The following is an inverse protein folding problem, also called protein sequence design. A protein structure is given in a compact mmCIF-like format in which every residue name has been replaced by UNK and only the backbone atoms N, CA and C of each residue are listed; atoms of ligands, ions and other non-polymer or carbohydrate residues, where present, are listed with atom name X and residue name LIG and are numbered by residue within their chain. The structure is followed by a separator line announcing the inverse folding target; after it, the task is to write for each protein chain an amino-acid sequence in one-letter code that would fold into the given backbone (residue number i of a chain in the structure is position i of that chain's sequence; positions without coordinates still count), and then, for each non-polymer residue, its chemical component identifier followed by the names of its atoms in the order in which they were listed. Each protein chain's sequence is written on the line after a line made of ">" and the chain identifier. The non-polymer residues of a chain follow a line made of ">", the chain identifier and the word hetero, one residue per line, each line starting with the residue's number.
data_IF_884396004435
#
_entry.id   IF_884396004435
#
_cell.length_a   1.000
_cell.length_b   1.000
_cell.length_c   1.000
_cell.angle_alpha   90.00
_cell.angle_beta   90.00
_cell.angle_gamma   90.00
#
_symmetry.space_group_name_H-M   'P 1'
#
loop_
_entity.id
_entity.type
_entity.pdbx_description
1 polymer ?
#
# COMPACT_ATOMS: atom_id res chain seq x y z
N UNK A 1 -0.54 22.92 9.57
CA UNK A 1 0.87 22.04 9.58
C UNK A 1 1.27 21.93 8.34
N UNK A 2 2.41 21.92 7.71
CA UNK A 2 2.40 21.55 6.39
C UNK A 2 2.54 19.70 6.59
N UNK A 3 2.68 18.99 5.44
CA UNK A 3 2.86 17.87 5.03
C UNK A 3 3.83 18.17 4.49
N UNK A 4 4.79 16.92 5.17
CA UNK A 4 5.96 16.46 4.16
C UNK A 4 6.74 15.49 3.26
N UNK A 5 5.55 14.72 3.52
CA UNK A 5 5.64 13.80 2.26
C UNK A 5 4.32 13.53 1.40
N UNK A 6 3.78 14.46 1.86
CA UNK A 6 2.04 14.36 1.02
C UNK A 6 2.52 15.66 0.67
N UNK A 7 0.78 15.71 -0.27
CA UNK A 7 0.20 16.61 -0.99
C UNK A 7 -1.42 16.89 -0.80
N UNK A 8 -1.82 17.47 -0.54
CA UNK A 8 -3.86 17.74 -0.65
C UNK A 8 -3.98 18.98 -1.68
N UNK A 9 -4.83 18.51 -2.85
CA UNK A 9 -4.80 18.97 -3.91
C UNK A 9 -6.41 18.95 -4.20
N UNK A 10 -7.05 20.18 -3.86
CA UNK A 10 -8.97 20.11 -3.82
C UNK A 10 -9.43 20.40 -5.48
N UNK A 11 -10.26 19.37 -5.69
CA UNK A 11 -10.70 19.78 -7.19
C UNK A 11 -12.51 19.59 -6.61
N UNK A 12 -13.20 20.71 -6.76
CA UNK A 12 -14.47 20.63 -6.20
C UNK A 12 -14.86 20.60 -4.94
N UNK A 13 -15.74 18.74 -4.51
CA UNK A 13 -15.74 18.22 -3.56
C UNK A 13 -14.86 16.78 -3.68
N UNK A 14 -13.96 16.85 -4.30
CA UNK A 14 -12.71 15.64 -4.63
C UNK A 14 -11.75 16.33 -3.66
N UNK A 15 -11.12 15.33 -2.72
CA UNK A 15 -10.43 15.72 -2.47
C UNK A 15 -8.85 14.60 -2.82
N UNK A 16 -7.79 15.21 -3.59
CA UNK A 16 -6.38 14.20 -3.58
C UNK A 16 -5.41 14.44 -3.09
N UNK A 17 -5.25 13.00 -2.03
CA UNK A 17 -4.05 12.75 -1.40
C UNK A 17 -3.09 12.24 -2.34
N UNK A 18 -2.24 13.19 -1.95
CA UNK A 18 -1.02 12.89 -3.26
C UNK A 18 0.22 12.54 -2.25
N UNK A 19 1.03 10.95 -2.72
CA UNK A 19 2.30 10.53 -2.27
C UNK A 19 3.10 11.65 -2.83
N UNK A 20 4.13 12.19 -1.91
CA UNK A 20 4.95 13.14 -2.79
C UNK A 20 6.47 13.10 -2.32
N UNK A 21 7.00 11.64 -2.54
CA UNK A 21 8.39 11.58 -2.50
C UNK A 21 8.71 10.95 -3.70
N UNK A 22 8.53 11.43 -5.44
CA UNK A 22 8.99 11.07 -6.54
C UNK A 22 10.25 10.48 -6.37
N UNK A 23 11.03 11.00 -5.71
CA UNK A 23 12.65 10.66 -6.21
C UNK A 23 12.92 9.54 -5.19
N UNK A 24 12.11 9.47 -4.51
CA UNK A 24 12.29 7.90 -4.04
C UNK A 24 10.81 6.61 -4.11
N UNK A 25 10.82 7.10 -5.70
CA UNK A 25 8.94 6.16 -6.08
C UNK A 25 7.88 6.59 -5.25
N UNK A 26 7.58 7.77 -4.09
CA UNK A 26 6.90 7.65 -3.24
C UNK A 26 6.96 6.69 -1.81
N UNK A 27 8.36 6.00 -1.54
CA UNK A 27 8.19 5.12 -0.38
C UNK A 27 8.20 5.49 1.06
N UNK A 28 7.66 4.45 1.58
CA UNK A 28 6.94 4.85 2.70
C UNK A 28 8.13 5.59 3.72
N UNK A 29 8.29 6.30 4.09
CA UNK A 29 8.92 6.33 5.30
C UNK A 29 8.42 6.31 6.90
N UNK A 30 9.39 7.08 7.83
CA UNK A 30 8.62 7.03 9.27
C UNK A 30 7.30 8.19 9.43
N UNK A 31 7.18 8.62 8.48
CA UNK A 31 6.59 10.34 8.67
C UNK A 31 5.25 9.93 7.48
N UNK A 32 4.91 9.10 6.84
CA UNK A 32 4.10 8.93 5.67
C UNK A 32 2.63 8.31 5.92
N UNK A 33 2.88 7.61 7.02
CA UNK A 33 1.24 6.64 7.60
C UNK A 33 0.79 7.61 8.45
N UNK A 34 1.57 8.54 9.29
CA UNK A 34 0.87 9.66 10.53
C UNK A 34 0.66 10.84 9.66
N UNK A 35 0.87 11.24 8.49
CA UNK A 35 0.56 12.39 7.83
C UNK A 35 -0.43 11.86 7.00
N UNK A 36 -0.40 10.46 6.31
CA UNK A 36 -2.13 9.98 5.63
C UNK A 36 -3.11 10.14 6.62
N UNK A 37 -3.25 9.29 8.01
CA UNK A 37 -4.06 9.60 8.63
C UNK A 37 -4.56 10.74 9.35
N UNK A 38 -3.87 11.87 9.46
CA UNK A 38 -3.88 13.16 9.29
C UNK A 38 -4.51 14.19 8.25
N UNK A 39 -4.32 13.51 7.34
CA UNK A 39 -4.94 13.93 5.83
C UNK A 39 -6.30 13.34 5.51
N UNK A 40 -6.76 12.36 6.23
CA UNK A 40 -7.76 11.43 5.99
C UNK A 40 -8.58 12.08 7.45
N UNK A 41 -8.06 12.55 8.28
CA UNK A 41 -8.86 13.08 9.94
C UNK A 41 -9.83 14.39 8.93
N UNK A 42 -8.45 15.32 8.81
CA UNK A 42 -8.85 16.55 7.96
C UNK A 42 -9.55 16.73 6.98
N UNK A 43 -10.05 15.67 5.87
CA UNK A 43 -10.62 15.22 4.24
C UNK A 43 -12.03 15.04 5.82
N UNK A 44 -12.10 14.27 6.45
CA UNK A 44 -13.50 13.77 7.11
C UNK A 44 -14.46 14.26 8.23
N UNK A 45 -13.38 15.89 8.16
CA UNK A 45 -13.92 16.87 8.87
C UNK A 45 -14.36 18.18 7.99
N UNK A 46 -13.94 17.95 6.96
CA UNK A 46 -14.15 18.89 6.13
C UNK A 46 -15.92 18.72 4.92
N UNK A 47 -16.86 19.48 5.49
CA UNK A 47 -18.26 19.06 4.73
C UNK A 47 -18.10 19.22 3.22
N UNK A 48 -17.30 20.03 2.97
CA UNK A 48 -17.02 20.46 1.30
C UNK A 48 -16.50 19.72 0.62
N UNK A 49 -15.92 18.00 1.07
CA UNK A 49 -15.49 17.03 0.57
C UNK A 49 -16.25 15.99 0.55
N UNK A 50 -16.77 15.09 0.09
CA UNK A 50 -17.16 14.10 -0.42
C UNK A 50 -16.58 12.77 -0.82
N UNK A 51 -15.25 12.74 -1.74
CA UNK A 51 -14.74 11.76 -2.30
C UNK A 51 -13.32 11.87 -2.09
N UNK A 52 -12.51 10.92 -1.77
CA UNK A 52 -11.03 10.66 -1.32
C UNK A 52 -10.64 10.14 -2.99
N UNK A 53 -8.94 10.67 -3.48
CA UNK A 53 -8.72 9.90 -4.15
C UNK A 53 -6.84 9.51 -3.51
N UNK A 54 -6.75 8.75 -3.48
CA UNK A 54 -5.46 8.69 -3.25
C UNK A 54 -4.21 8.09 -4.70
N UNK A 55 -3.44 9.25 -4.88
CA UNK A 55 -2.40 8.92 -5.80
C UNK A 55 -0.84 9.29 -5.41
N UNK A 56 -0.31 8.81 -6.23
CA UNK A 56 1.25 9.15 -6.26
C UNK A 56 1.63 10.38 -6.99
N UNK A 57 2.55 10.73 -7.01
CA UNK A 57 3.50 12.03 -7.57
C UNK A 57 4.57 10.92 -8.67
N UNK A 58 5.14 11.53 -9.52
CA UNK A 58 6.08 11.25 -10.56
C UNK A 58 5.68 10.27 -11.21
N UNK A 59 6.45 8.92 -10.93
CA UNK A 59 6.52 7.98 -11.71
C UNK A 59 6.07 6.42 -11.34
N UNK A 60 5.55 6.62 -10.27
CA UNK A 60 5.06 5.38 -9.56
C UNK A 60 3.94 5.93 -8.22
N UNK A 61 2.99 5.11 -8.09
CA UNK A 61 1.90 5.04 -7.07
C UNK A 61 3.15 4.98 -5.77
N UNK A 62 3.07 3.64 -5.16
CA UNK A 62 4.56 3.58 -3.99
C UNK A 62 5.44 2.46 -4.30
N UNK A 63 6.38 2.79 -4.19
CA UNK A 63 7.54 1.66 -4.06
C UNK A 63 7.69 0.57 -3.22
N UNK A 64 6.62 0.37 -2.04
CA UNK A 64 6.88 0.26 -0.69
C UNK A 64 7.55 1.39 0.20
N UNK A 65 8.24 0.36 1.63
CA UNK A 65 8.54 0.86 2.47
C UNK A 65 10.04 1.24 2.37
N UNK A 66 10.41 2.74 2.61
CA UNK A 66 11.56 2.90 2.32
C UNK A 66 12.69 2.15 2.57
N UNK A 67 13.55 1.41 2.07
CA UNK A 67 14.47 0.24 2.27
C UNK A 67 16.15 0.45 2.91
N UNK A 68 16.56 1.92 2.31
CA UNK A 68 17.57 2.26 2.83
C UNK A 68 17.44 2.87 4.43
N UNK A 69 16.34 3.23 4.80
CA UNK A 69 15.43 4.01 5.77
C UNK A 69 15.47 2.42 7.10
N UNK A 70 14.38 1.71 6.52
CA UNK A 70 14.01 0.52 7.35
C UNK A 70 14.87 -0.97 7.36
N UNK A 71 16.00 -1.05 6.53
CA UNK A 71 17.44 -1.96 7.41
C UNK A 71 17.91 -1.34 7.92
N UNK A 72 18.38 0.20 8.30
CA UNK A 72 19.44 0.88 9.00
C UNK A 72 18.65 0.80 9.96
N UNK A 73 17.50 1.62 10.54
CA UNK A 73 16.50 1.15 11.55
C UNK A 73 16.66 0.17 12.36
N UNK A 74 16.20 -0.91 11.91
CA UNK A 74 16.09 -2.55 12.07
C UNK A 74 17.66 -2.76 12.45
N UNK A 75 18.54 -2.57 11.80
CA UNK A 75 19.93 -2.93 12.38
C UNK A 75 20.45 -2.31 13.82
N UNK A 76 19.96 -0.92 13.97
CA UNK A 76 20.53 -0.53 15.04
C UNK A 76 19.36 -1.04 16.22
N UNK A 77 18.20 -1.25 16.31
CA UNK A 77 17.30 -1.81 16.92
C UNK A 77 17.88 -2.85 17.66
N UNK A 78 18.44 -3.66 16.47
CA UNK A 78 18.88 -5.15 17.01
C UNK A 78 19.99 -5.51 17.19
N UNK A 79 21.30 -4.02 17.17
CA UNK A 79 22.51 -4.02 17.88
C UNK A 79 22.34 -3.18 19.60
N UNK A 80 21.06 -2.71 19.35
CA UNK A 80 21.14 -1.70 20.81
C UNK A 80 20.59 -2.92 21.74
N UNK A 81 19.25 -3.49 21.24
CA UNK A 81 18.70 -4.14 22.73
C UNK A 81 17.62 -5.53 22.43
N UNK A 82 18.24 -5.95 20.91
CA UNK A 82 17.90 -7.27 20.29
C UNK A 82 16.71 -6.84 19.87
N UNK A 83 16.23 -8.39 19.36
CA UNK A 83 14.64 -7.82 18.63
C UNK A 83 13.69 -8.19 19.57
N UNK A 84 12.39 -7.48 20.53
CA UNK A 84 11.78 -7.68 21.34
C UNK A 84 10.21 -7.72 19.92
N UNK A 85 9.55 -9.06 19.94
CA UNK A 85 8.94 -8.97 19.26
C UNK A 85 7.31 -8.69 19.54
N UNK A 86 7.04 -8.10 20.91
CA UNK A 86 5.39 -7.24 21.34
C UNK A 86 6.25 -5.48 21.07
N UNK A 87 7.56 -4.97 21.09
CA UNK A 87 7.40 -3.90 20.36
C UNK A 87 7.44 -3.11 19.13
N UNK A 88 8.15 -4.80 18.37
CA UNK A 88 7.81 -4.60 16.49
C UNK A 88 6.37 -4.53 16.44
N UNK A 89 5.90 -5.51 16.84
CA UNK A 89 4.39 -5.79 16.62
C UNK A 89 3.89 -4.61 16.59
N UNK A 90 3.97 -3.60 17.92
CA UNK A 90 2.94 -2.57 18.52
C UNK A 90 3.24 -1.79 17.55
N UNK A 91 4.60 -1.16 16.83
CA UNK A 91 5.17 -0.32 15.96
C UNK A 91 4.35 -0.58 14.67
N UNK A 92 4.83 -1.87 14.15
CA UNK A 92 4.06 -2.31 12.73
C UNK A 92 2.68 -2.11 13.03
N UNK A 93 1.80 -2.43 14.06
CA UNK A 93 0.14 -2.36 14.04
C UNK A 93 -0.20 -0.62 13.84
N UNK A 94 1.00 -0.16 14.59
CA UNK A 94 0.49 1.85 14.55
C UNK A 94 0.66 2.02 12.87
N UNK A 95 1.50 1.36 12.19
CA UNK A 95 1.31 1.98 10.74
C UNK A 95 0.49 1.24 9.93
N UNK A 96 -0.29 -0.05 10.49
CA UNK A 96 -1.43 -0.82 9.57
C UNK A 96 -2.42 0.22 9.97
N UNK A 97 -2.83 0.84 11.20
CA UNK A 97 -3.44 1.70 11.80
C UNK A 97 -3.92 3.08 11.05
N UNK A 98 -2.60 3.40 10.29
CA UNK A 98 -2.57 4.73 9.90
C UNK A 98 -3.00 4.47 8.36
N UNK A 99 -2.33 3.33 7.88
CA UNK A 99 -2.99 2.72 6.13
C UNK A 99 -4.30 2.54 6.40
N UNK A 100 -5.25 1.64 7.41
CA UNK A 100 -6.18 1.39 7.74
C UNK A 100 -7.54 2.75 8.00
N UNK A 101 -6.56 3.91 8.36
CA UNK A 101 -7.50 5.15 8.07
C UNK A 101 -8.74 5.70 6.44
N UNK A 102 -7.93 4.85 5.50
CA UNK A 102 -8.69 5.10 4.56
C UNK A 102 -9.99 4.20 4.50
N UNK A 103 -9.78 2.92 4.67
CA UNK A 103 -10.75 1.85 4.64
C UNK A 103 -11.76 2.29 5.63
N UNK A 104 -11.81 2.81 7.16
CA UNK A 104 -11.88 3.36 7.98
C UNK A 104 -13.00 5.30 7.75
N UNK A 105 -11.99 5.32 6.59
CA UNK A 105 -12.59 6.71 6.04
C UNK A 105 -14.36 7.13 6.04
N UNK A 106 -15.32 7.78 6.54
CA UNK A 106 -16.41 8.36 6.53
C UNK A 106 -16.80 8.60 4.89
N UNK A 107 -15.32 9.12 4.41
CA UNK A 107 -15.60 9.26 2.96
C UNK A 107 -15.60 8.36 1.88
N UNK A 108 -15.56 7.71 0.68
CA UNK A 108 -15.12 7.18 -0.27
C UNK A 108 -14.12 7.45 -0.45
N UNK A 109 -13.16 6.07 -0.42
CA UNK A 109 -11.70 6.72 -0.87
C UNK A 109 -11.18 5.55 -2.67
N UNK A 110 -10.53 6.54 -3.47
CA UNK A 110 -10.30 5.66 -5.05
C UNK A 110 -8.90 5.62 -4.65
N UNK A 111 -7.99 4.89 -5.09
CA UNK A 111 -6.70 4.18 -5.24
C UNK A 111 -6.64 4.86 -7.11
N UNK A 112 -5.65 5.88 -7.53
CA UNK A 112 -5.43 5.89 -8.67
C UNK A 112 -3.66 5.24 -8.92
N UNK A 113 -3.74 4.27 -9.60
CA UNK A 113 -2.79 3.51 -9.69
C UNK A 113 -1.59 3.32 -10.75
N UNK A 114 -0.71 4.29 -10.62
CA UNK A 114 0.50 3.66 -11.68
C UNK A 114 1.46 3.59 -11.59
N UNK A 115 2.72 3.13 -13.03
CA UNK A 115 3.96 2.58 -12.44
C UNK A 115 4.19 1.30 -11.10
N UNK A 116 5.22 1.73 -10.45
CA UNK A 116 5.03 1.02 -8.99
C UNK A 116 4.38 1.16 -8.08
N UNK A 117 3.64 -0.26 -7.63
CA UNK A 117 2.68 -0.76 -6.93
C UNK A 117 2.94 -1.63 -5.44
N UNK A 118 3.75 -1.53 -4.98
CA UNK A 118 4.64 -2.87 -4.67
C UNK A 118 4.75 -2.66 -2.97
N UNK A 119 4.73 -3.66 -2.27
CA UNK A 119 5.34 -4.08 -0.97
C UNK A 119 4.11 -3.33 0.05
N UNK A 120 4.66 -2.54 0.73
CA UNK A 120 3.95 -1.65 1.63
C UNK A 120 2.67 -0.76 0.62
N UNK A 121 3.28 -0.50 -0.60
CA UNK A 121 2.36 0.13 -1.66
C UNK A 121 1.20 -0.56 -1.96
N UNK A 122 0.96 -1.50 -1.98
CA UNK A 122 -0.54 -2.77 -2.39
C UNK A 122 -1.11 -2.66 -0.69
N UNK A 123 -0.14 -1.94 0.43
CA UNK A 123 -1.17 -2.37 1.82
C UNK A 123 -1.80 -1.03 1.65
N UNK A 124 -1.11 0.35 1.51
CA UNK A 124 -1.71 1.42 1.03
C UNK A 124 -3.03 1.64 -0.02
N UNK A 125 -2.58 0.95 -1.33
CA UNK A 125 -3.45 0.74 -2.46
C UNK A 125 -5.08 0.11 -1.82
N UNK A 126 -4.55 -1.19 -1.53
CA UNK A 126 -5.69 -2.50 -0.72
C UNK A 126 -6.43 -1.68 -0.12
N UNK A 127 -6.21 -0.75 0.62
CA UNK A 127 -7.38 -0.02 2.31
C UNK A 127 -7.97 0.80 1.28
N UNK A 128 -7.90 1.03 0.00
CA UNK A 128 -9.08 2.05 -0.63
C UNK A 128 -10.20 1.29 -1.27
N UNK A 129 -11.43 1.87 -1.49
CA UNK A 129 -12.73 1.18 -1.26
C UNK A 129 -12.51 0.50 -2.78
N UNK A 130 -12.59 1.58 -4.04
CA UNK A 130 -11.83 1.37 -5.05
C UNK A 130 -10.96 1.58 -5.61
N UNK A 131 -10.33 0.94 -6.67
CA UNK A 131 -8.94 0.48 -7.36
C UNK A 131 -8.47 0.88 -8.97
N UNK A 132 -8.02 2.22 -9.27
CA UNK A 132 -8.21 2.31 -10.61
C UNK A 132 -6.92 2.37 -10.97
N UNK A 133 -6.19 1.44 -12.01
CA UNK A 133 -4.62 1.05 -12.91
C UNK A 133 -4.93 1.73 -13.89
N UNK A 134 -3.22 2.07 -14.15
CA UNK A 134 -2.90 2.54 -15.74
C UNK A 134 -2.50 0.20 -16.26
N UNK A 135 -2.75 0.09 -16.99
CA UNK A 135 -2.68 -0.87 -17.72
C UNK A 135 -1.54 -1.58 -17.66
N UNK A 136 -0.20 -0.45 -18.10
CA UNK A 136 0.93 -1.13 -17.42
C UNK A 136 1.67 -1.22 -16.22
N UNK A 137 0.83 -0.54 -15.39
CA UNK A 137 1.02 -0.59 -13.60
C UNK A 137 1.73 -2.19 -13.05
N UNK A 138 2.53 -1.83 -12.49
CA UNK A 138 3.15 -3.24 -11.88
C UNK A 138 2.70 -3.33 -10.75
N UNK A 139 1.89 -4.11 -9.80
CA UNK A 139 1.18 -4.22 -8.66
C UNK A 139 2.01 -5.72 -7.76
N UNK A 140 2.48 -5.92 -7.16
CA UNK A 140 2.84 -7.42 -6.21
C UNK A 140 3.35 -6.98 -4.82
N UNK A 141 3.71 -7.60 -4.27
CA UNK A 141 4.32 -8.30 -2.91
C UNK A 141 6.31 -9.16 -2.91
N UNK A 142 6.80 -7.83 -3.67
CA UNK A 142 7.91 -8.95 -3.84
C UNK A 142 8.43 -9.61 -1.99
N UNK A 143 8.33 -8.57 -0.95
CA UNK A 143 9.05 -8.75 0.10
C UNK A 143 8.44 -10.44 0.49
N UNK A 144 7.34 -10.95 -0.28
CA UNK A 144 6.95 -12.56 -0.05
C UNK A 144 7.97 -13.53 0.23
N UNK A 145 9.25 -13.01 -0.99
CA UNK A 145 10.19 -13.77 -0.98
C UNK A 145 11.08 -14.16 0.25
N UNK A 146 11.25 -12.81 0.88
CA UNK A 146 12.16 -12.31 1.55
C UNK A 146 12.23 -10.84 2.46
N UNK A 147 11.85 -11.10 3.96
CA UNK A 147 11.97 -9.74 4.31
C UNK A 147 10.54 -9.16 4.30
N UNK A 148 9.53 -9.92 4.48
CA UNK A 148 8.27 -9.67 5.00
C UNK A 148 6.95 -9.95 4.75
N UNK A 149 5.71 -9.52 5.14
CA UNK A 149 4.58 -10.27 4.31
C UNK A 149 3.10 -9.00 4.83
N UNK A 150 1.97 -9.65 3.94
CA UNK A 150 0.89 -8.39 3.72
C UNK A 150 0.21 -7.69 5.12
N UNK A 151 0.85 -6.88 5.96
CA UNK A 151 0.23 -6.05 7.30
C UNK A 151 -1.31 -6.19 7.33
N UNK A 152 -1.78 -5.29 5.72
CA UNK A 152 -3.11 -5.36 5.86
C UNK A 152 -4.02 -6.17 5.09
N UNK A 153 -3.56 -7.63 5.14
CA UNK A 153 -3.79 -8.72 4.92
C UNK A 153 -5.21 -8.93 3.92
N UNK A 154 -5.51 -7.45 2.96
CA UNK A 154 -6.46 -7.31 1.64
C UNK A 154 -6.54 -8.41 0.69
N UNK A 155 -5.27 -8.46 0.16
CA UNK A 155 -5.33 -9.50 -1.01
C UNK A 155 -6.20 -10.50 -0.89
N UNK A 156 -6.37 -11.64 0.26
CA UNK A 156 -6.90 -12.51 0.13
C UNK A 156 -8.83 -12.06 -0.02
N UNK A 157 -9.07 -11.11 0.51
CA UNK A 157 -10.42 -10.65 0.51
C UNK A 157 -11.23 -9.77 -0.59
N UNK A 158 -10.18 -9.35 -1.36
CA UNK A 158 -9.98 -8.60 -2.80
C UNK A 158 -9.98 -9.85 -4.05
N UNK A 159 -9.39 -10.56 -3.78
CA UNK A 159 -9.03 -11.47 -5.06
C UNK A 159 -9.23 -13.29 -4.73
N UNK A 160 -9.63 -13.68 -3.47
CA UNK A 160 -10.19 -14.91 -3.37
C UNK A 160 -8.58 -15.57 -3.05
N UNK A 161 -9.10 -17.29 -2.38
CA UNK A 161 -7.54 -18.19 -1.88
C UNK A 161 -7.05 -18.48 -2.88
N UNK A 162 -7.66 -18.52 -4.35
CA UNK A 162 -5.69 -19.14 -4.97
C UNK A 162 -5.49 -18.06 -5.77
N UNK A 163 -5.77 -16.59 -6.23
CA UNK A 163 -4.92 -16.12 -6.47
C UNK A 163 -4.35 -15.10 -5.43
N UNK A 164 -4.92 -14.93 -4.59
CA UNK A 164 -3.95 -14.51 -3.29
C UNK A 164 -2.45 -15.12 -2.90
N UNK A 165 -2.64 -16.73 -2.96
CA UNK A 165 -1.67 -17.60 -2.70
C UNK A 165 -1.16 -17.68 -4.22
N UNK A 166 -1.41 -17.50 -5.25
CA UNK A 166 -0.30 -17.49 -6.43
C UNK A 166 0.67 -16.65 -6.51
N UNK A 167 -0.08 -15.56 -5.76
CA UNK A 167 0.96 -13.87 -6.16
C UNK A 167 1.51 -13.62 -4.54
N UNK A 168 1.24 -14.41 -3.51
CA UNK A 168 2.09 -14.37 -1.88
C UNK A 168 2.96 -15.31 -2.10
N UNK A 169 2.75 -16.22 -2.65
CA UNK A 169 3.68 -17.43 -2.62
C UNK A 169 4.94 -17.64 -3.92
N UNK A 170 4.51 -16.29 -4.78
CA UNK A 170 6.07 -16.55 -5.91
C UNK A 170 6.51 -15.06 -5.79
N UNK A 171 5.54 -14.25 -4.99
CA UNK A 171 6.41 -12.56 -5.13
C UNK A 171 5.84 -12.20 -6.43
N UNK A 172 5.18 -12.98 -7.30
CA UNK A 172 4.92 -12.44 -8.87
C UNK A 172 4.49 -10.67 -8.86
N UNK A 173 4.97 -10.00 -9.58
CA UNK A 173 3.60 -9.17 -10.51
C UNK A 173 2.87 -9.07 -11.09
N UNK A 174 1.99 -8.23 -11.17
CA UNK A 174 0.72 -8.61 -12.14
C UNK A 174 1.33 -7.20 -12.45
N UNK A 175 0.63 -7.13 -13.96
CA UNK A 175 -0.02 -5.60 -14.65
C UNK A 175 -1.54 -5.57 -14.53
N UNK A 176 -1.69 -4.19 -14.73
CA UNK A 176 -3.25 -3.26 -14.30
C UNK A 176 -4.07 -4.34 -15.29
N UNK A 177 -4.09 -4.54 -16.63
CA UNK A 177 -4.76 -5.41 -17.07
C UNK A 177 -4.88 -6.81 -16.53
N UNK A 178 -4.30 -7.59 -16.44
CA UNK A 178 -4.00 -8.87 -15.31
C UNK A 178 -4.84 -8.74 -13.89
N UNK A 179 -4.03 -7.95 -13.08
CA UNK A 179 -5.12 -6.94 -11.90
C UNK A 179 -6.50 -6.90 -12.17
N UNK A 180 -7.26 -6.42 -13.38
CA UNK A 180 -8.67 -6.48 -13.43
C UNK A 180 -9.26 -7.52 -13.29
N UNK A 181 -8.74 -8.30 -14.50
CA UNK A 181 -9.35 -9.53 -14.43
C UNK A 181 -9.33 -10.60 -13.45
N UNK A 182 -8.67 -10.72 -12.34
CA UNK A 182 -8.82 -11.45 -11.12
C UNK A 182 -8.74 -10.83 -10.54
N UNK A 183 -9.78 -9.39 -10.27
CA UNK A 183 -10.48 -8.68 -9.40
C UNK A 183 -9.48 -7.59 -8.25
N UNK A 184 -8.20 -7.68 -8.72
CA UNK A 184 -7.22 -6.80 -7.70
C UNK A 184 -7.70 -5.20 -7.69
N UNK A 185 -7.75 -5.03 -8.98
CA UNK A 185 -8.31 -3.66 -8.89
C UNK A 185 -9.51 -3.94 -9.97
N UNK A 186 -10.55 -2.21 -9.81
CA UNK A 186 -11.68 -2.43 -10.57
C UNK A 186 -11.60 -1.82 -11.58
N UNK A 187 -11.04 -1.54 -12.01
CA UNK A 187 -11.00 -1.02 -13.67
C UNK A 187 -9.22 -0.34 -14.47
N UNK A 188 -8.86 -0.97 -15.21
CA UNK A 188 -7.15 -0.78 -15.75
C UNK A 188 -7.55 -0.02 -17.32
N UNK A 189 -7.22 1.06 -17.05
CA UNK A 189 -7.16 2.17 -18.59
C UNK A 189 -5.66 2.37 -19.32
N UNK A 190 -5.78 2.55 -20.11
CA UNK A 190 -4.34 3.50 -20.83
C UNK A 190 -3.78 4.33 -19.84
N UNK A 191 -2.87 4.49 -19.75
CA UNK A 191 -1.80 5.57 -18.91
C UNK A 191 -2.72 6.94 -18.50
N UNK A 192 -2.74 7.10 -19.86
CA UNK A 192 -2.93 8.47 -20.39
C UNK A 192 -4.32 8.97 -19.91
N UNK A 193 -5.42 7.78 -19.74
CA UNK A 193 -6.49 8.20 -19.44
C UNK A 193 -7.01 7.69 -18.11
N UNK A 194 -5.93 7.20 -17.63
CA UNK A 194 -6.31 7.43 -15.62
C UNK A 194 -6.60 8.17 -15.34
N UNK A 195 -5.96 9.72 -15.61
CA UNK A 195 -6.44 10.25 -14.77
C UNK A 195 -8.08 11.13 -14.72
N UNK A 196 -8.84 10.41 -16.29
CA UNK A 196 -9.62 11.41 -16.74
C UNK A 196 -11.00 10.19 -16.21
N UNK A 197 -10.40 8.82 -16.04
CA UNK A 197 -11.32 8.05 -15.89
C UNK A 197 -11.65 7.99 -14.58
N UNK A 198 -10.18 8.63 -13.04
CA UNK A 198 -10.34 8.59 -11.93
C UNK A 198 -11.34 9.63 -11.70
N UNK A 199 -11.24 11.22 -12.20
CA UNK A 199 -11.71 12.44 -12.18
C UNK A 199 -13.79 12.29 -12.76
N UNK A 200 -14.12 11.34 -13.90
CA UNK A 200 -14.87 11.22 -13.73
C UNK A 200 -15.71 10.11 -12.70
N UNK A 201 -15.20 9.23 -12.67
CA UNK A 201 -15.96 8.48 -11.16
C UNK A 201 -16.25 9.34 -10.13
N UNK A 202 -14.81 9.63 -9.76
CA UNK A 202 -14.79 10.53 -8.47
C UNK A 202 -16.09 11.17 -8.23
N UNK A 203 -15.77 12.25 -9.44
CA UNK A 203 -16.68 13.20 -9.92
C UNK A 203 -18.73 13.14 -9.66
N UNK A 204 -19.00 11.69 -10.44
CA UNK A 204 -19.67 11.03 -10.23
C UNK A 204 -20.63 10.36 -8.88
N UNK A 205 -19.59 10.08 -8.02
CA UNK A 205 -19.77 9.69 -6.66
C UNK A 205 -19.85 11.01 -5.82
N UNK A 206 -19.27 11.97 -5.86
CA UNK A 206 -19.44 13.25 -5.69
C UNK A 206 -20.88 14.40 -5.56
N UNK A 207 -21.41 13.15 -6.67
CA UNK A 207 -23.10 13.85 -7.09
C UNK A 207 -24.27 13.29 -5.91
N UNK A 208 -23.56 12.06 -5.14
CA UNK A 208 -24.78 11.46 -4.09
C UNK A 208 -24.63 12.35 -2.82
N UNK A 209 -25.69 12.41 -2.17
CA UNK A 209 -25.46 13.12 -0.67
C UNK A 209 -24.43 12.27 -0.19
N UNK A 210 -23.54 12.74 1.19
CA UNK A 210 -22.70 12.19 2.03
C UNK A 210 -22.88 10.76 2.96
N UNK A 211 -24.55 11.66 3.18
CA UNK A 211 -24.95 10.38 4.23
C UNK A 211 -24.81 9.01 3.71
N UNK A 212 -25.68 9.10 2.21
CA UNK A 212 -25.40 7.77 1.40
C UNK A 212 -24.69 7.09 1.16
N UNK A 213 -23.28 7.60 0.71
CA UNK A 213 -22.15 7.48 0.61
C UNK A 213 -21.24 6.75 1.73
N UNK A 214 -21.84 7.26 2.99
CA UNK A 214 -21.35 6.62 4.25
C UNK A 214 -21.86 5.52 4.38
N UNK A 215 -23.22 5.48 4.58
CA UNK A 215 -24.19 4.27 4.92
C UNK A 215 -23.75 3.30 3.88
N UNK A 216 -23.50 3.01 2.77
CA UNK A 216 -23.48 2.12 1.58
C UNK A 216 -21.77 1.57 1.58
N UNK A 217 -20.82 2.61 2.24
CA UNK A 217 -19.43 2.11 2.68
C UNK A 217 -19.20 1.71 3.98
N UNK A 218 -19.96 1.88 4.50
CA UNK A 218 -20.44 1.08 5.81
C UNK A 218 -20.60 -0.50 5.63
N UNK A 219 -21.73 -0.24 5.15
CA UNK A 219 -22.23 -1.50 4.96
C UNK A 219 -21.32 -2.85 4.19
N UNK A 220 -20.81 -2.31 3.28
CA UNK A 220 -19.92 -3.34 2.83
C UNK A 220 -18.53 -3.53 3.23
N UNK A 221 -18.03 -2.50 3.60
CA UNK A 221 -17.17 -2.70 5.11
C UNK A 221 -17.01 -4.03 6.03
N UNK A 222 -18.69 -3.40 6.99
CA UNK A 222 -18.71 -4.39 7.73
C UNK A 222 -19.00 -6.16 7.68
N UNK A 223 -19.56 -6.35 5.91
CA UNK A 223 -19.29 -7.78 5.87
C UNK A 223 -18.29 -8.22 5.78
N UNK A 224 -16.84 -7.60 5.36
CA UNK A 224 -15.32 -7.58 5.28
C UNK A 224 -14.89 -7.71 6.85
N UNK A 225 -15.08 -7.10 7.91
CA UNK A 225 -14.88 -7.19 9.48
C UNK A 225 -15.35 -8.40 10.23
N UNK A 226 -16.72 -8.89 9.75
CA UNK A 226 -17.49 -10.15 10.24
C UNK A 226 -16.80 -11.30 9.77
N UNK A 227 -15.59 -11.07 7.90
CA UNK A 227 -15.19 -12.42 7.98
C UNK A 227 -13.98 -12.54 8.32
N UNK A 228 -13.54 -11.72 9.17
CA UNK A 228 -12.33 -11.77 10.28
C UNK A 228 -11.25 -10.81 9.64
N UNK A 229 -11.12 -9.49 8.85
CA UNK A 229 -10.37 -9.46 8.55
C UNK A 229 -9.53 -8.14 9.31
N UNK A 230 -9.81 -8.11 10.51
CA UNK A 230 -9.25 -7.49 11.80
C UNK A 230 -8.39 -8.88 12.13
N UNK A 231 -8.74 -9.59 12.60
CA UNK A 231 -7.87 -10.65 13.01
C UNK A 231 -6.73 -11.27 11.69
N UNK A 232 -7.51 -11.44 10.61
CA UNK A 232 -6.23 -11.48 9.59
C UNK A 232 -4.52 -10.44 9.54
N UNK A 233 -5.18 -9.39 9.57
CA UNK A 233 -4.25 -8.22 9.93
C UNK A 233 -3.54 -8.22 10.92
N UNK A 234 -3.92 -8.71 12.48
CA UNK A 234 -2.78 -9.20 13.05
C UNK A 234 -1.96 -10.28 13.26
N UNK A 235 -2.59 -11.11 12.42
CA UNK A 235 -1.65 -12.53 12.08
C UNK A 235 -0.53 -11.87 10.76
N UNK A 236 -0.77 -10.94 9.87
CA UNK A 236 -0.06 -10.60 9.19
C UNK A 236 0.80 -9.70 9.70
N UNK A 237 0.53 -8.92 10.36
CA UNK A 237 1.45 -7.83 11.26
C UNK A 237 2.53 -8.77 12.10
N UNK A 238 2.26 -9.70 12.74
CA UNK A 238 3.31 -10.15 13.54
C UNK A 238 3.28 -11.43 12.44
N UNK A 239 3.26 -11.74 11.59
CA UNK A 239 4.24 -12.75 10.56
C UNK A 239 5.26 -11.82 9.77
N UNK A 240 4.90 -10.48 9.17
CA UNK A 240 6.31 -9.67 9.18
C UNK A 240 6.53 -9.41 9.80
N UNK A 241 6.82 -9.20 11.38
CA UNK A 241 7.78 -9.02 12.67
C UNK A 241 8.75 -10.02 12.42
N UNK A 242 7.70 -11.10 11.99
CA UNK A 242 8.70 -12.89 12.06
C UNK A 242 9.79 -13.41 10.64
N UNK A 243 9.02 -12.54 9.67
CA UNK A 243 9.69 -12.78 8.61
C UNK A 243 11.36 -11.98 8.37
N UNK A 244 11.24 -10.50 8.93
CA UNK A 244 12.55 -9.83 8.84
C UNK A 244 13.55 -10.42 10.36
N UNK A 245 12.95 -11.30 10.85
CA UNK A 245 14.03 -11.85 12.05
C UNK A 245 14.16 -13.26 11.92
N UNK A 246 14.00 -14.06 10.64
CA UNK A 246 14.40 -15.26 10.25
C UNK A 246 15.83 -15.22 9.79
N UNK A 247 16.23 -16.00 10.08
CA UNK A 247 17.62 -16.45 9.20
C UNK A 247 17.93 -15.78 7.69
N UNK A 248 17.07 -15.98 6.79
CA UNK A 248 16.76 -15.41 5.90
C UNK A 248 16.31 -14.00 5.74
N UNK A 249 15.61 -13.52 6.46
CA UNK A 249 15.70 -12.35 6.25
C UNK A 249 16.82 -11.52 7.23
N UNK A 250 17.06 -11.93 8.09
CA UNK A 250 18.55 -11.43 8.65
C UNK A 250 19.77 -11.26 7.51
N UNK A 251 20.13 -12.49 6.79
CA UNK A 251 21.01 -12.49 5.90
C UNK A 251 20.57 -11.30 5.10
N UNK A 252 19.73 -11.18 4.69
CA UNK A 252 19.01 -10.30 3.41
C UNK A 252 19.42 -8.67 3.53
N UNK A 253 18.92 -8.50 5.18
CA UNK A 253 19.35 -6.90 5.67
C UNK A 253 20.70 -6.71 5.59
N UNK A 254 21.76 -7.92 6.41
CA UNK A 254 23.27 -7.35 6.39
C UNK A 254 23.56 -7.48 4.54
N UNK A 255 23.32 -8.07 3.79
CA UNK A 255 23.93 -7.74 2.23
C UNK A 255 23.24 -6.22 2.31
N UNK A 256 22.09 -6.07 2.48
CA UNK A 256 21.27 -4.45 2.26
C UNK A 256 22.60 -3.34 2.88
N UNK A 257 22.81 -4.26 4.14
CA UNK A 257 23.92 -2.77 4.85
C UNK A 257 25.47 -3.01 4.15
N UNK A 258 25.57 -4.07 3.79
CA UNK A 258 27.34 -4.32 3.17
C UNK A 258 27.36 -3.99 2.07
N UNK A 259 26.37 -4.33 0.96
CA UNK A 259 26.52 -3.65 -0.27
C UNK A 259 25.78 -3.17 -1.09
N UNK A 260 24.51 -2.41 -0.10
CA UNK A 260 23.51 -1.69 -0.51
C UNK A 260 22.28 -2.20 -1.10
N UNK A 261 20.84 -1.90 -0.90
CA UNK A 261 19.81 -2.22 -1.44
C UNK A 261 19.50 -2.74 -2.40
N UNK A 262 19.98 -1.82 -3.43
CA UNK A 262 19.94 -2.27 -4.41
C UNK A 262 20.72 -3.86 -4.89
N UNK A 263 21.54 -4.21 -4.42
CA UNK A 263 22.53 -5.58 -4.56
C UNK A 263 21.47 -6.33 -3.66
N UNK A 264 20.88 -6.18 -2.68
CA UNK A 264 20.07 -7.12 -1.82
C UNK A 264 18.82 -7.80 -3.16
N UNK A 265 18.32 -6.39 -3.21
CA UNK A 265 16.96 -6.71 -4.55
C UNK A 265 17.59 -7.08 -5.68
N UNK A 266 18.40 -6.91 -6.06
CA UNK A 266 18.87 -8.00 -7.17
C UNK A 266 19.19 -9.44 -6.87
N UNK A 267 19.50 -9.76 -5.83
CA UNK A 267 19.74 -11.34 -5.65
C UNK A 267 18.15 -11.62 -5.23
N UNK A 268 17.52 -11.09 -4.49
CA UNK A 268 16.15 -11.34 -4.24
C UNK A 268 14.99 -11.83 -5.75
N UNK A 269 15.29 -10.78 -6.43
CA UNK A 269 14.51 -10.72 -7.57
C UNK A 269 15.09 -11.37 -8.94
N UNK A 270 16.35 -11.18 -8.60
CA UNK A 270 17.24 -11.61 -10.35
C UNK A 270 16.90 -13.26 -10.53
N UNK A 271 16.28 -14.17 -9.45
CA UNK A 271 16.13 -15.57 -10.06
C UNK A 271 15.11 -16.11 -10.96
N UNK A 272 14.10 -14.78 -10.48
CA UNK A 272 12.58 -14.21 -10.90
C UNK A 272 13.19 -13.78 -12.63
N UNK A 273 13.95 -12.63 -12.59
CA UNK A 273 13.82 -11.66 -13.44
C UNK A 273 13.01 -11.02 -13.86
N UNK A 274 11.91 -10.22 -12.75
CA UNK A 274 10.72 -9.47 -12.54
C UNK A 274 11.97 -7.89 -11.31
N UNK A 275 10.79 -7.12 -11.59
CA UNK A 275 10.89 -5.66 -10.72
C UNK A 275 12.08 -4.97 -11.39
N UNK A 276 12.44 -5.14 -12.56
CA UNK A 276 13.69 -4.62 -13.13
C UNK A 276 15.08 -5.26 -12.84
N UNK A 277 15.02 -6.24 -12.18
CA UNK A 277 16.04 -6.98 -11.86
C UNK A 277 16.35 -8.30 -13.26
N UNK A 278 17.40 -8.21 -13.89
CA UNK A 278 17.83 -9.09 -14.92
C UNK A 278 17.68 -10.32 -14.52
N UNK A 279 17.24 -11.38 -15.25
CA UNK A 279 17.26 -12.87 -15.60
C UNK A 279 18.84 -13.31 -15.27
N UNK A 280 19.59 -13.60 -14.56
CA UNK A 280 20.83 -13.84 -14.37
C UNK A 280 21.16 -15.38 -15.06
#
# INVERSE_FOLDING_TARGET
>A
MDFTTLKLERHDRVLHIVLNRPERLNAINREMPQELERAVAEANADDGVRVLVLRGSGRAFCAGYDLDWGTRIEHQIQADSGWDPVRDFAAMSENVRCFMSLWHSRKPVLAQVHGWCVGGGTDLALCADLILAAEDAQIGYPPARVWGSPTSALWAYRIGMEQAKRLLLTGDPVDGRSAERIGLVYRAVPAQQLETEVAALSGRMALLPLNQLVMMKLLVNQAYENMGLRTSQMIGTLLDGIARHTREGVAWRELALQQGVKAALAERDGPFGDYGARKK
#
